data_IF_470537603183
#
_entry.id   IF_470537603183
#
_cell.length_a   1.000
_cell.length_b   1.000
_cell.length_c   1.000
_cell.angle_alpha   90.00
_cell.angle_beta   90.00
_cell.angle_gamma   90.00
#
_symmetry.space_group_name_H-M   'P 1'
#
loop_
_entity.id
_entity.type
_entity.pdbx_description
1 polymer ?
#
# COMPACT_ATOMS: atom_id res chain seq x y z
N UNK A 1 6.42 -109.56 21.16
CA UNK A 1 6.09 -108.32 21.98
C UNK A 1 7.16 -107.33 22.16
N UNK A 2 7.58 -106.39 21.82
CA UNK A 2 7.75 -105.41 22.70
C UNK A 2 7.64 -104.02 21.70
N UNK A 3 7.11 -103.43 22.23
CA UNK A 3 6.81 -102.18 21.38
C UNK A 3 7.84 -100.86 21.37
N UNK A 4 8.39 -100.04 20.69
CA UNK A 4 9.25 -99.20 20.56
C UNK A 4 8.63 -97.85 20.01
N UNK A 5 8.01 -97.07 20.90
CA UNK A 5 7.48 -95.27 20.48
C UNK A 5 8.28 -94.25 20.05
N UNK A 6 8.27 -94.10 18.96
CA UNK A 6 9.06 -92.97 18.80
C UNK A 6 8.51 -91.82 19.00
N UNK A 7 9.03 -90.91 19.46
CA UNK A 7 8.76 -89.29 19.78
C UNK A 7 9.44 -88.61 18.95
N UNK A 8 8.41 -87.77 17.45
CA UNK A 8 8.98 -87.15 16.73
C UNK A 8 8.67 -85.15 17.34
N UNK A 9 9.91 -85.11 16.84
CA UNK A 9 10.19 -84.09 17.61
C UNK A 9 9.84 -82.50 16.04
N UNK A 10 8.91 -82.01 16.71
CA UNK A 10 8.46 -80.60 16.15
C UNK A 10 9.61 -79.91 16.40
N UNK A 11 10.15 -79.03 15.50
CA UNK A 11 10.78 -77.79 15.66
C UNK A 11 10.31 -76.61 14.90
N UNK A 12 9.42 -75.95 15.65
CA UNK A 12 8.68 -74.60 15.08
C UNK A 12 9.58 -73.15 14.77
N UNK A 13 9.66 -73.25 13.58
CA UNK A 13 10.92 -71.65 13.71
C UNK A 13 9.70 -70.46 13.15
N UNK A 14 10.16 -69.83 14.72
CA UNK A 14 9.09 -68.63 14.55
C UNK A 14 10.10 -67.29 13.51
N UNK A 15 9.95 -66.88 12.33
CA UNK A 15 10.38 -66.28 12.10
C UNK A 15 9.79 -64.37 12.37
N UNK A 16 10.36 -64.13 13.31
CA UNK A 16 10.19 -62.74 13.69
C UNK A 16 10.43 -61.51 12.65
N UNK A 17 9.09 -60.88 11.66
CA UNK A 17 9.38 -60.25 11.11
C UNK A 17 9.19 -58.61 11.79
N UNK A 18 10.60 -58.10 11.48
CA UNK A 18 11.19 -56.89 12.70
C UNK A 18 10.85 -56.01 11.59
N UNK A 19 9.24 -55.17 11.92
CA UNK A 19 8.89 -54.14 11.39
C UNK A 19 9.73 -53.02 11.71
N UNK A 20 10.91 -52.48 10.97
CA UNK A 20 11.53 -51.28 11.07
C UNK A 20 10.51 -50.00 10.40
N UNK A 21 10.01 -49.59 11.60
CA UNK A 21 9.13 -48.51 11.54
C UNK A 21 9.96 -47.09 10.58
N UNK A 22 10.02 -46.59 9.97
CA UNK A 22 11.00 -45.48 9.36
C UNK A 22 10.29 -44.53 10.05
N UNK A 23 11.17 -43.84 11.18
CA UNK A 23 10.94 -42.74 12.03
C UNK A 23 11.36 -41.46 10.74
N UNK A 24 10.19 -40.76 10.31
CA UNK A 24 10.43 -39.69 8.95
C UNK A 24 10.45 -38.33 10.23
N UNK A 25 11.42 -37.93 10.12
CA UNK A 25 11.99 -37.05 11.47
C UNK A 25 10.63 -35.93 10.86
N UNK A 26 9.83 -35.15 11.58
CA UNK A 26 9.34 -34.06 12.19
C UNK A 26 9.52 -33.08 11.95
N UNK A 27 9.79 -32.66 10.55
CA UNK A 27 10.33 -31.42 10.61
C UNK A 27 9.33 -30.25 11.46
N UNK A 28 9.95 -29.89 12.59
CA UNK A 28 9.20 -28.89 13.96
C UNK A 28 8.85 -27.42 12.80
N UNK A 29 7.61 -27.33 12.53
CA UNK A 29 7.18 -26.21 11.71
C UNK A 29 7.31 -25.20 12.77
N UNK A 30 8.71 -24.08 11.83
CA UNK A 30 8.99 -22.97 12.08
C UNK A 30 8.25 -22.32 12.42
N UNK A 31 8.16 -21.27 14.26
CA UNK A 31 6.82 -20.34 14.23
C UNK A 31 7.17 -19.29 13.58
N UNK A 32 5.84 -18.87 13.07
CA UNK A 32 5.44 -17.82 12.24
C UNK A 32 6.14 -16.35 12.87
N UNK A 33 7.54 -15.81 11.68
CA UNK A 33 7.84 -15.00 11.81
C UNK A 33 6.70 -13.25 12.74
N UNK A 34 6.64 -12.94 13.47
CA UNK A 34 6.17 -11.88 13.75
C UNK A 34 6.70 -10.60 13.31
N UNK A 35 5.61 -9.72 12.64
CA UNK A 35 5.79 -8.47 12.14
C UNK A 35 4.42 -7.50 12.61
N UNK A 36 4.83 -5.92 12.84
CA UNK A 36 3.39 -5.21 13.20
C UNK A 36 3.75 -4.65 11.77
N UNK A 37 2.69 -4.21 11.39
CA UNK A 37 2.50 -3.25 9.63
C UNK A 37 1.80 -2.66 9.62
N UNK A 38 2.40 -0.97 9.76
CA UNK A 38 1.38 0.06 9.96
C UNK A 38 0.91 0.06 8.24
N UNK A 39 -0.69 0.44 8.01
CA UNK A 39 -1.10 1.08 6.91
C UNK A 39 -1.87 2.39 7.41
N UNK A 40 -1.59 3.82 6.86
CA UNK A 40 -1.66 4.98 7.33
C UNK A 40 -3.19 5.54 6.38
N UNK A 41 -3.86 4.66 6.02
CA UNK A 41 -4.77 5.31 5.39
C UNK A 41 -6.07 4.77 5.25
N UNK A 42 -7.65 4.63 5.56
CA UNK A 42 -8.64 4.09 5.45
C UNK A 42 -9.16 3.97 4.13
N UNK A 43 -8.02 4.02 2.88
CA UNK A 43 -8.53 4.02 1.55
C UNK A 43 -8.10 3.04 0.77
N UNK A 44 -9.09 2.82 -0.90
CA UNK A 44 -8.83 1.90 -1.37
C UNK A 44 -7.10 1.61 -1.78
N UNK A 45 -6.50 2.41 -2.08
CA UNK A 45 -5.03 2.38 -2.38
C UNK A 45 -3.80 2.04 -1.43
N UNK A 46 -4.82 1.28 -0.19
CA UNK A 46 -3.74 0.32 1.30
C UNK A 46 -4.44 -0.70 0.81
N UNK A 47 -5.15 -1.12 0.09
CA UNK A 47 -5.60 -2.51 -0.30
C UNK A 47 -4.70 -3.63 -0.43
N UNK A 48 -3.00 -3.31 -0.72
CA UNK A 48 -2.35 -4.70 -0.96
C UNK A 48 -2.04 -5.70 0.41
N UNK A 49 -1.59 -4.69 1.94
CA UNK A 49 -1.62 -5.38 2.92
C UNK A 49 -2.92 -6.03 2.78
N UNK A 50 -4.13 -5.11 3.12
CA UNK A 50 -5.30 -5.82 3.92
C UNK A 50 -5.64 -6.96 2.98
N UNK A 51 -5.52 -6.97 0.99
CA UNK A 51 -5.45 -8.44 0.78
C UNK A 51 -4.70 -9.61 1.34
N UNK A 52 -3.57 -9.05 1.59
CA UNK A 52 -2.33 -9.94 1.87
C UNK A 52 -3.07 -11.08 3.68
N UNK A 53 -3.62 -10.15 3.77
CA UNK A 53 -4.07 -10.24 5.53
C UNK A 53 -5.37 -11.23 4.98
N UNK A 54 -6.28 -10.84 4.47
CA UNK A 54 -7.64 -11.29 3.42
C UNK A 54 -7.56 -12.70 3.41
N UNK A 55 -6.32 -12.68 2.57
CA UNK A 55 -6.22 -14.16 1.56
C UNK A 55 -5.27 -15.17 2.09
N UNK A 56 -5.01 -14.98 3.54
CA UNK A 56 -4.21 -15.75 4.16
C UNK A 56 -2.64 -15.66 3.52
N UNK A 57 -2.39 -14.95 2.89
CA UNK A 57 -1.00 -15.03 2.48
C UNK A 57 0.25 -14.97 3.42
N UNK A 58 -0.17 -14.24 4.48
CA UNK A 58 0.71 -14.22 5.71
C UNK A 58 1.52 -15.12 6.04
N UNK A 59 0.37 -15.79 6.21
CA UNK A 59 0.19 -17.54 6.94
C UNK A 59 0.93 -18.44 5.58
N UNK A 60 1.03 -18.32 4.75
CA UNK A 60 1.37 -18.74 3.93
C UNK A 60 2.47 -18.60 3.50
N UNK A 61 2.95 -17.58 3.66
CA UNK A 61 4.70 -17.73 3.45
C UNK A 61 5.12 -17.64 5.26
N UNK A 62 4.32 -17.61 6.24
CA UNK A 62 4.85 -18.27 7.65
C UNK A 62 5.47 -17.17 8.33
N UNK A 63 4.26 -15.97 8.11
CA UNK A 63 4.57 -15.07 8.64
C UNK A 63 2.91 -14.55 9.34
N UNK A 64 3.39 -13.93 11.53
CA UNK A 64 2.21 -13.58 12.13
C UNK A 64 2.07 -12.37 11.63
N UNK A 65 1.49 -11.64 10.91
CA UNK A 65 1.40 -10.27 10.46
C UNK A 65 0.04 -9.09 11.31
N UNK A 66 0.64 -8.36 12.53
CA UNK A 66 -0.16 -7.53 13.12
C UNK A 66 -0.46 -6.37 11.89
N UNK A 67 -1.53 -5.89 11.59
CA UNK A 67 -2.09 -4.88 10.67
C UNK A 67 -2.21 -3.86 11.55
N UNK A 68 -1.73 -2.30 11.40
CA UNK A 68 -2.56 -1.18 12.69
C UNK A 68 -2.60 -0.15 11.76
N UNK A 69 -3.72 0.40 11.71
CA UNK A 69 -3.89 2.02 11.40
C UNK A 69 -2.97 3.11 12.49
N UNK A 70 -2.11 3.89 11.11
CA UNK A 70 -1.40 4.78 12.11
C UNK A 70 -1.48 5.63 11.10
N UNK A 71 -1.58 7.08 11.77
CA UNK A 71 -1.84 8.16 10.64
C UNK A 71 0.02 8.77 10.03
N UNK A 72 0.18 8.87 9.00
CA UNK A 72 1.28 9.07 8.70
C UNK A 72 2.31 9.79 9.39
N UNK A 73 2.52 10.69 10.15
CA UNK A 73 3.57 11.21 10.41
C UNK A 73 3.70 10.11 11.53
N UNK A 74 2.72 9.51 12.62
CA UNK A 74 3.13 9.18 13.64
C UNK A 74 3.50 7.85 13.34
N UNK A 75 3.17 7.28 12.02
CA UNK A 75 3.70 5.75 11.48
C UNK A 75 5.36 5.52 11.38
N UNK A 76 5.39 7.10 10.58
CA UNK A 76 6.98 6.95 10.05
C UNK A 76 8.05 7.02 11.51
N UNK A 77 7.65 7.99 12.37
CA UNK A 77 7.99 7.94 13.94
C UNK A 77 8.20 6.42 14.68
N UNK A 78 6.66 5.69 14.74
CA UNK A 78 7.28 4.72 15.11
C UNK A 78 7.66 3.08 14.07
N UNK A 79 8.12 3.49 12.99
CA UNK A 79 8.51 2.87 11.84
C UNK A 79 10.51 2.58 12.63
N UNK A 80 10.63 4.41 12.90
CA UNK A 80 12.03 5.03 13.27
C UNK A 80 11.85 4.18 14.81
N UNK A 81 11.35 4.30 15.68
CA UNK A 81 11.55 3.86 17.25
C UNK A 81 11.34 2.47 17.33
N UNK A 82 11.11 1.84 15.73
CA UNK A 82 11.46 0.14 16.01
C UNK A 82 9.81 -0.11 16.54
N UNK A 83 8.84 0.43 16.84
CA UNK A 83 7.08 0.22 17.21
C UNK A 83 6.57 -0.66 16.14
N UNK A 84 6.53 -0.49 15.13
CA UNK A 84 6.58 -1.54 14.05
C UNK A 84 7.71 -1.66 12.65
N UNK A 85 7.52 -3.16 12.42
CA UNK A 85 8.56 -3.76 11.67
C UNK A 85 8.72 -2.99 10.23
N UNK A 86 7.19 -2.72 9.73
CA UNK A 86 7.50 -2.41 8.38
C UNK A 86 6.08 -0.94 8.21
N UNK A 87 6.26 -0.04 7.07
CA UNK A 87 4.54 0.77 7.05
C UNK A 87 4.22 1.02 5.15
N UNK A 88 2.78 0.50 4.86
CA UNK A 88 2.82 1.22 3.78
C UNK A 88 1.81 2.60 3.99
N UNK A 89 3.08 3.17 3.10
CA UNK A 89 2.49 4.60 2.65
C UNK A 89 3.49 5.45 1.43
N UNK A 90 3.11 6.42 1.32
CA UNK A 90 3.19 7.47 -0.07
C UNK A 90 4.74 7.62 0.18
N UNK A 91 5.39 7.91 -1.43
CA UNK A 91 6.83 8.38 -1.38
C UNK A 91 6.98 9.45 -0.76
N UNK A 92 6.23 10.59 -0.98
CA UNK A 92 6.23 11.97 -0.10
C UNK A 92 6.41 12.17 1.22
N UNK A 93 6.00 11.21 1.80
CA UNK A 93 6.11 11.43 3.52
C UNK A 93 7.47 10.80 3.76
N UNK A 94 8.45 9.82 3.34
CA UNK A 94 9.31 9.77 3.63
C UNK A 94 10.60 10.53 2.84
N UNK A 95 10.65 11.37 1.66
CA UNK A 95 11.16 12.28 1.18
C UNK A 95 12.16 13.49 2.24
N UNK A 96 11.33 13.59 3.29
CA UNK A 96 12.34 15.18 4.16
C UNK A 96 12.79 14.22 5.29
N UNK A 97 12.41 12.95 5.54
CA UNK A 97 13.14 12.13 6.43
C UNK A 97 14.13 11.59 5.90
N UNK A 98 14.43 11.40 4.83
CA UNK A 98 15.85 10.48 4.09
C UNK A 98 16.49 11.57 3.64
N UNK A 99 16.16 12.96 3.47
CA UNK A 99 17.39 14.10 2.92
C UNK A 99 17.52 14.51 4.39
N UNK A 100 16.80 13.97 5.65
CA UNK A 100 17.49 14.44 6.74
C UNK A 100 18.22 13.22 7.43
N UNK A 101 18.72 12.53 6.76
CA UNK A 101 19.73 11.20 7.27
C UNK A 101 18.71 10.27 7.57
N UNK A 102 17.54 10.48 7.90
CA UNK A 102 16.90 9.21 8.43
C UNK A 102 16.96 7.56 7.92
N UNK A 103 16.99 6.41 8.84
CA UNK A 103 17.23 5.08 8.56
C UNK A 103 16.14 4.66 8.11
N UNK A 104 15.57 4.79 6.78
CA UNK A 104 14.19 4.66 6.13
C UNK A 104 14.58 4.13 4.89
N UNK A 105 14.15 3.17 4.42
CA UNK A 105 13.87 3.23 2.57
C UNK A 105 12.79 2.21 2.32
N UNK A 106 12.27 2.51 1.24
CA UNK A 106 11.15 2.20 0.81
C UNK A 106 12.01 0.31 -0.15
N UNK A 107 10.87 -0.66 0.15
CA UNK A 107 11.53 -1.96 -0.38
C UNK A 107 10.65 -2.73 -1.75
N UNK A 108 9.33 -2.25 -1.88
CA UNK A 108 8.40 -2.02 -2.76
C UNK A 108 7.52 -0.81 -3.24
N UNK A 109 7.61 -0.83 -4.73
CA UNK A 109 6.20 -0.07 -5.14
C UNK A 109 5.19 -0.35 -5.23
N UNK A 110 3.80 -0.32 -4.71
CA UNK A 110 2.75 -0.72 -4.80
C UNK A 110 1.83 -0.07 -5.68
N UNK A 111 1.80 0.81 -5.76
CA UNK A 111 1.31 1.87 -6.96
C UNK A 111 1.92 2.99 -7.18
N UNK A 112 1.76 2.80 -8.55
CA UNK A 112 3.17 4.17 -9.29
C UNK A 112 2.35 5.04 -10.86
N UNK A 113 0.94 5.29 -9.72
CA UNK A 113 0.35 6.72 -10.27
C UNK A 113 -0.70 7.39 -9.30
N UNK A 114 -1.14 8.26 -10.00
CA UNK A 114 -1.75 9.60 -8.98
C UNK A 114 -2.96 8.72 -9.52
N UNK A 115 -3.39 9.54 -8.07
CA UNK A 115 -5.06 9.17 -7.94
C UNK A 115 -6.17 9.93 -7.44
N UNK A 116 -5.94 11.69 -8.10
CA UNK A 116 -6.83 11.87 -7.32
C UNK A 116 -7.73 12.59 -8.67
N UNK A 117 -8.69 13.06 -8.30
CA UNK A 117 -9.58 14.13 -9.72
C UNK A 117 -10.03 15.38 -8.91
N UNK A 118 -9.79 16.29 -9.52
CA UNK A 118 -10.42 17.58 -9.07
C UNK A 118 -11.44 18.22 -9.13
N UNK A 119 -12.58 18.20 -8.25
CA UNK A 119 -13.74 18.28 -8.35
C UNK A 119 -14.31 19.60 -7.99
N UNK A 120 -14.90 20.67 -8.14
CA UNK A 120 -15.26 21.95 -7.80
C UNK A 120 -17.02 21.77 -7.30
N UNK A 121 -17.34 22.75 -6.87
CA UNK A 121 -18.60 23.03 -6.52
C UNK A 121 -19.15 23.15 -8.08
N UNK A 122 -20.74 22.17 -8.28
CA UNK A 122 -21.88 22.30 -8.81
C UNK A 122 -22.01 23.42 -9.69
N UNK A 123 -22.02 25.09 -9.82
CA UNK A 123 -22.05 26.10 -10.23
C UNK A 123 -20.87 26.28 -11.27
N UNK A 124 -19.59 25.87 -10.41
CA UNK A 124 -18.17 25.65 -11.42
C UNK A 124 -18.23 24.85 -12.88
N UNK A 125 -17.87 24.92 -14.27
CA UNK A 125 -18.19 24.40 -15.07
C UNK A 125 -16.43 24.70 -15.77
N UNK A 126 -15.85 25.71 -14.99
CA UNK A 126 -14.44 25.86 -15.67
C UNK A 126 -13.25 26.45 -15.08
N UNK A 127 -12.19 26.43 -15.29
CA UNK A 127 -11.05 26.82 -14.37
C UNK A 127 -11.09 28.47 -14.07
N UNK A 128 -11.79 29.46 -14.79
CA UNK A 128 -11.68 30.62 -14.65
C UNK A 128 -12.46 30.87 -13.55
N UNK A 129 -13.58 30.27 -13.33
CA UNK A 129 -14.93 30.34 -12.69
C UNK A 129 -14.10 29.85 -11.22
N UNK A 130 -12.66 29.64 -11.07
CA UNK A 130 -12.06 29.52 -9.77
C UNK A 130 -11.11 30.54 -8.93
N UNK A 131 -10.68 31.66 -10.44
CA UNK A 131 -9.86 32.73 -9.74
C UNK A 131 -10.35 33.08 -8.57
N UNK A 132 -9.85 33.42 -7.49
CA UNK A 132 -9.76 34.25 -6.27
C UNK A 132 -10.89 33.26 -5.25
N UNK A 133 -11.66 32.27 -5.59
CA UNK A 133 -12.09 31.41 -4.86
C UNK A 133 -10.82 30.36 -3.65
N UNK A 134 -11.59 29.98 -2.61
CA UNK A 134 -10.88 29.25 -1.77
C UNK A 134 -10.36 27.53 -2.54
N UNK A 135 -9.58 27.06 -2.38
CA UNK A 135 -9.42 25.59 -3.21
C UNK A 135 -8.73 24.62 -1.88
N UNK A 136 -9.80 23.70 -1.52
CA UNK A 136 -9.19 23.27 -0.34
C UNK A 136 -7.84 21.76 -0.68
N UNK A 137 -6.68 22.34 0.27
CA UNK A 137 -5.79 21.19 -0.06
C UNK A 137 -5.19 20.78 1.58
N UNK A 138 -4.35 19.25 1.55
CA UNK A 138 -3.73 19.18 2.99
C UNK A 138 -2.46 19.79 3.33
N UNK A 139 -2.26 19.75 4.09
CA UNK A 139 -0.54 20.10 4.37
C UNK A 139 0.48 19.98 3.32
N UNK A 140 1.26 21.40 3.56
CA UNK A 140 2.07 21.59 2.42
C UNK A 140 3.18 20.11 1.67
N UNK A 141 3.43 19.94 1.00
CA UNK A 141 4.34 18.67 0.58
C UNK A 141 3.52 16.79 1.06
N UNK A 142 2.15 17.17 1.06
CA UNK A 142 1.58 16.08 1.46
C UNK A 142 1.02 15.77 -0.27
N UNK A 143 0.30 14.07 -0.61
CA UNK A 143 0.25 13.64 -2.22
C UNK A 143 -1.01 14.65 -2.20
N UNK A 144 -2.05 14.75 -1.57
CA UNK A 144 -3.32 15.99 -2.02
C UNK A 144 -2.46 17.37 -2.33
N UNK A 145 -1.80 18.26 -1.16
CA UNK A 145 -1.17 19.56 -2.00
C UNK A 145 -0.35 19.27 -3.51
N UNK A 146 0.16 18.15 -3.42
CA UNK A 146 0.57 18.08 -4.61
C UNK A 146 -0.37 17.52 -5.54
N UNK A 147 -1.85 16.95 -5.73
CA UNK A 147 -2.42 16.91 -6.85
C UNK A 147 -3.62 18.19 -6.77
N UNK A 148 -3.78 19.02 -5.95
CA UNK A 148 -4.11 19.81 -6.34
C UNK A 148 -3.31 20.95 -7.38
N UNK A 149 -2.03 21.18 -6.86
CA UNK A 149 -1.22 21.95 -7.38
C UNK A 149 -1.30 21.67 -8.95
N UNK A 150 -0.99 20.40 -9.09
CA UNK A 150 -0.75 19.79 -10.30
C UNK A 150 -2.11 19.62 -11.14
N UNK A 151 -3.50 19.40 -10.62
CA UNK A 151 -4.70 20.00 -11.29
C UNK A 151 -4.79 21.41 -11.42
N UNK A 152 -4.69 22.22 -10.73
CA UNK A 152 -4.82 23.92 -10.69
C UNK A 152 -3.95 24.12 -12.24
N UNK A 153 -2.08 23.64 -12.21
CA UNK A 153 -1.30 23.80 -13.95
C UNK A 153 -2.14 23.38 -14.21
N UNK A 154 -2.85 22.09 -14.59
CA UNK A 154 -3.60 21.28 -15.71
C UNK A 154 -4.29 22.28 -16.33
N UNK A 155 -5.11 22.85 -15.49
CA UNK A 155 -6.86 23.80 -16.00
C UNK A 155 -5.95 25.53 -15.90
N UNK A 156 -4.49 25.04 -15.73
CA UNK A 156 -4.07 26.73 -16.64
C UNK A 156 -4.22 28.24 -15.63
N UNK A 157 -4.01 27.47 -13.81
CA UNK A 157 -3.97 28.53 -13.20
C UNK A 157 -3.01 28.01 -12.27
N UNK A 158 -2.45 29.26 -11.61
CA UNK A 158 -1.46 29.30 -10.51
C UNK A 158 -1.56 29.02 -9.39
N UNK A 159 -0.86 27.83 -8.68
CA UNK A 159 -1.61 27.58 -7.07
C UNK A 159 -1.04 28.97 -6.25
N UNK A 160 -1.56 29.54 -5.29
CA UNK A 160 -1.67 30.56 -4.42
C UNK A 160 -1.87 32.23 -4.90
N UNK A 161 -1.62 32.04 -6.33
CA UNK A 161 -1.86 33.17 -7.42
C UNK A 161 -2.76 33.73 -7.31
N UNK A 162 -3.90 32.62 -8.33
CA UNK A 162 -5.47 32.40 -9.13
C UNK A 162 -6.06 31.96 -8.01
N UNK A 163 -5.52 31.07 -7.08
CA UNK A 163 -6.70 30.71 -6.16
C UNK A 163 -6.26 31.21 -4.86
N UNK A 164 -6.84 30.80 -3.51
CA UNK A 164 -6.24 30.80 -2.29
C UNK A 164 -6.51 29.46 -1.71
N UNK A 165 -5.63 28.82 -1.33
CA UNK A 165 -5.33 27.55 -0.59
C UNK A 165 -5.36 27.21 0.44
N UNK A 166 -6.94 26.62 1.11
CA UNK A 166 -7.28 26.05 2.55
C UNK A 166 -6.56 25.01 3.15
N UNK A 167 -5.65 25.50 4.27
CA UNK A 167 -5.50 24.02 4.14
C UNK A 167 -6.53 23.16 5.34
N UNK A 168 -6.53 21.92 5.00
CA UNK A 168 -7.43 21.08 5.54
C UNK A 168 -7.16 19.62 5.72
N UNK A 169 -7.60 18.56 6.03
CA UNK A 169 -6.78 17.08 6.20
C UNK A 169 -7.27 16.87 4.55
N UNK A 170 -7.08 15.03 4.68
CA UNK A 170 -7.55 14.27 3.75
C UNK A 170 -8.69 14.36 3.43
N UNK A 171 -9.02 13.53 2.18
CA UNK A 171 -10.09 13.54 1.36
C UNK A 171 -11.62 13.53 1.90
N UNK A 172 -11.49 12.95 3.05
CA UNK A 172 -13.05 12.47 3.42
C UNK A 172 -13.42 14.47 4.61
N UNK A 173 -12.24 15.26 4.66
CA UNK A 173 -12.52 16.50 5.51
C UNK A 173 -12.45 17.20 4.58
N UNK A 174 -11.79 17.58 3.11
CA UNK A 174 -12.42 18.18 1.92
C UNK A 174 -13.68 17.99 1.52
N UNK A 175 -13.81 16.65 1.28
CA UNK A 175 -15.23 16.81 0.98
C UNK A 175 -16.17 17.09 1.41
N UNK A 176 -16.45 17.19 3.11
CA UNK A 176 -17.40 17.82 4.08
C UNK A 176 -17.12 19.63 3.79
N UNK A 177 -15.98 19.88 3.37
CA UNK A 177 -15.66 21.26 3.39
C UNK A 177 -16.32 21.92 1.82
N UNK A 178 -16.34 20.95 0.85
CA UNK A 178 -16.89 20.81 -0.54
C UNK A 178 -17.87 21.08 -0.38
N UNK A 179 -18.78 19.76 0.25
CA UNK A 179 -20.88 20.02 0.95
C UNK A 179 -21.05 21.23 1.42
N UNK A 180 -20.21 21.76 2.18
CA UNK A 180 -20.75 22.74 3.04
C UNK A 180 -20.21 23.91 2.49
N UNK A 181 -19.84 24.09 1.49
CA UNK A 181 -19.14 25.57 0.71
C UNK A 181 -18.50 25.80 1.55
N UNK A 182 -17.70 25.57 1.90
CA UNK A 182 -16.25 26.21 2.76
C UNK A 182 -14.94 26.55 1.62
N UNK A 183 -15.38 25.95 0.82
CA UNK A 183 -13.99 25.31 -0.70
C UNK A 183 -14.80 25.39 -1.66
N UNK A 184 -13.95 26.36 -3.06
CA UNK A 184 -14.73 25.96 -4.05
C UNK A 184 -14.79 24.63 -4.94
N UNK A 185 -13.19 24.10 -4.35
CA UNK A 185 -12.62 22.82 -4.84
C UNK A 185 -11.74 22.15 -4.56
N UNK A 186 -11.42 20.95 -4.74
CA UNK A 186 -10.33 20.31 -3.81
C UNK A 186 -10.36 19.05 -4.76
N UNK A 187 -9.11 18.90 -4.92
CA UNK A 187 -8.14 17.01 -5.27
C UNK A 187 -9.55 15.95 -3.96
N UNK A 188 -9.89 15.11 -5.00
CA UNK A 188 -10.21 13.98 -4.08
C UNK A 188 -9.98 12.57 -4.47
N UNK A 189 -9.66 11.44 -3.84
CA UNK A 189 -9.70 10.18 -3.94
C UNK A 189 -10.41 9.37 -3.97
N UNK A 190 -10.89 8.17 -4.76
CA UNK A 190 -11.56 7.14 -4.38
C UNK A 190 -12.06 6.51 -3.07
N UNK A 191 -13.29 5.84 -2.48
CA UNK A 191 -14.44 6.56 -3.49
C UNK A 191 -14.81 8.15 -2.90
N UNK A 192 -14.34 8.88 -2.07
CA UNK A 192 -15.08 9.63 -1.88
C UNK A 192 -15.26 10.89 -3.48
N UNK A 193 -14.40 10.90 -4.47
CA UNK A 193 -14.37 11.41 -5.26
C UNK A 193 -15.39 11.21 -6.42
N UNK A 194 -16.15 9.68 -6.39
CA UNK A 194 -17.16 9.10 -6.67
C UNK A 194 -18.20 9.61 -6.15
N UNK A 195 -18.27 9.68 -4.49
CA UNK A 195 -19.17 10.62 -4.18
C UNK A 195 -19.57 11.90 -4.40
N UNK A 196 -18.83 12.28 -5.23
CA UNK A 196 -18.84 13.94 -5.57
C UNK A 196 -19.23 13.89 -6.78
N UNK A 197 -19.23 12.78 -7.64
CA UNK A 197 -19.78 12.59 -9.15
C UNK A 197 -21.24 12.17 -9.03
N UNK A 198 -21.18 11.26 -8.24
CA UNK A 198 -22.68 10.98 -7.80
C UNK A 198 -23.76 12.23 -7.58
N UNK A 199 -23.25 13.06 -6.82
CA UNK A 199 -23.71 14.09 -6.44
C UNK A 199 -24.28 15.80 -6.98
N UNK A 200 -22.93 15.40 -8.04
CA UNK A 200 -22.87 16.62 -9.07
C UNK A 200 -22.35 17.61 -9.45
N UNK A 201 -21.26 16.90 -8.11
CA UNK A 201 -20.01 18.10 -8.47
C UNK A 201 -19.10 18.14 -9.82
N UNK A 202 -18.74 19.19 -9.64
CA UNK A 202 -18.28 19.37 -11.25
C UNK A 202 -16.54 18.82 -11.47
N UNK A 203 -15.96 18.00 -12.18
CA UNK A 203 -14.73 16.90 -11.99
C UNK A 203 -14.48 17.90 -13.23
N UNK A 204 -13.57 18.96 -13.00
CA UNK A 204 -12.49 19.78 -13.76
C UNK A 204 -11.64 19.13 -14.60
N UNK A 205 -10.92 18.37 -13.65
CA UNK A 205 -9.14 17.69 -13.90
C UNK A 205 -8.94 16.39 -13.23
N UNK A 206 -8.24 15.38 -13.99
CA UNK A 206 -7.71 14.22 -13.23
C UNK A 206 -6.04 13.89 -13.12
N UNK A 207 -5.56 13.23 -12.71
CA UNK A 207 -4.33 13.22 -12.51
C UNK A 207 -3.25 11.64 -12.38
N UNK A 208 -4.65 11.17 -13.14
CA UNK A 208 -4.16 9.22 -12.90
C UNK A 208 -3.43 8.86 -14.18
N UNK A 209 -3.10 9.44 -15.54
CA UNK A 209 -2.41 9.88 -15.91
C UNK A 209 -0.61 9.99 -15.96
N UNK A 210 -0.20 10.80 -14.63
CA UNK A 210 0.87 11.32 -13.80
C UNK A 210 1.69 9.97 -13.31
N UNK A 211 2.88 9.92 -13.96
CA UNK A 211 3.90 9.10 -13.17
C UNK A 211 4.21 9.69 -11.72
N UNK A 212 4.06 8.65 -10.72
CA UNK A 212 3.90 8.85 -9.19
C UNK A 212 4.27 7.83 -8.67
N UNK A 213 5.39 7.87 -7.64
CA UNK A 213 5.59 6.91 -6.42
C UNK A 213 4.56 7.17 -5.69
N UNK A 214 3.31 6.10 -5.80
CA UNK A 214 2.06 6.70 -4.77
C UNK A 214 2.50 5.86 -3.61
N UNK A 215 2.03 4.91 -3.26
CA UNK A 215 2.04 4.07 -2.04
C UNK A 215 3.66 2.75 -2.93
N UNK A 216 4.33 2.84 -1.56
CA UNK A 216 4.78 1.65 -1.42
C UNK A 216 5.09 0.98 -0.03
N UNK A 217 6.20 -0.20 0.61
CA UNK A 217 5.90 -0.17 1.54
C UNK A 217 7.33 -0.16 1.98
N UNK A 218 8.13 0.64 3.27
CA UNK A 218 8.93 1.63 3.91
C UNK A 218 9.39 0.09 5.13
N UNK A 219 10.28 0.11 4.96
CA UNK A 219 10.95 -0.19 6.40
C UNK A 219 12.39 0.59 7.00
N UNK A 220 13.08 0.10 8.39
CA UNK A 220 14.34 0.27 8.42
C UNK A 220 15.34 0.19 7.63
N UNK A 221 15.65 1.39 7.06
CA UNK A 221 17.14 0.86 6.27
C UNK A 221 18.31 -0.66 6.61
N UNK A 222 18.76 0.03 8.20
CA UNK A 222 19.55 -1.31 8.37
C UNK A 222 19.00 -2.89 8.63
N UNK A 223 17.72 -2.48 9.01
CA UNK A 223 17.04 -4.13 8.72
C UNK A 223 17.09 -5.02 7.23
N UNK A 224 17.03 -4.31 6.04
CA UNK A 224 17.14 -4.99 4.41
C UNK A 224 17.86 -5.98 4.52
N UNK A 225 19.36 -6.06 5.14
CA UNK A 225 19.72 -7.48 5.14
C UNK A 225 19.63 -8.34 6.60
N UNK A 226 20.05 -7.82 7.74
CA UNK A 226 19.76 -7.95 8.73
C UNK A 226 18.71 -8.99 8.96
N UNK A 227 17.44 -8.58 8.14
CA UNK A 227 16.16 -9.53 8.52
C UNK A 227 15.73 -9.93 6.37
N UNK A 228 16.63 -9.87 5.66
CA UNK A 228 16.51 -10.06 4.05
C UNK A 228 15.58 -11.35 4.11
N UNK A 229 15.33 -12.63 4.78
CA UNK A 229 14.53 -13.48 4.53
C UNK A 229 13.12 -13.02 4.81
N UNK A 230 13.10 -12.36 6.02
CA UNK A 230 11.70 -12.36 6.28
C UNK A 230 11.02 -10.67 5.56
N UNK A 231 11.57 -10.02 4.98
CA UNK A 231 11.21 -8.89 3.86
C UNK A 231 11.12 -9.41 2.58
N UNK A 232 11.65 -11.00 2.16
CA UNK A 232 10.99 -11.64 1.11
C UNK A 232 10.17 -12.01 1.13
N UNK A 233 9.68 -13.09 2.31
CA UNK A 233 8.44 -13.53 2.55
C UNK A 233 7.25 -12.67 2.86
N UNK A 234 7.74 -11.15 3.39
CA UNK A 234 6.71 -9.98 3.21
C UNK A 234 6.39 -9.68 2.08
N UNK A 235 7.42 -9.40 1.22
CA UNK A 235 6.67 -9.34 -0.32
C UNK A 235 6.26 -9.92 -1.23
N UNK A 236 6.45 -11.55 -0.53
CA UNK A 236 5.73 -12.82 -1.39
C UNK A 236 4.22 -12.59 -1.35
N UNK A 237 4.06 -12.32 0.27
CA UNK A 237 2.85 -12.23 0.82
C UNK A 237 2.19 -11.35 0.24
N UNK A 238 2.60 -9.94 0.03
CA UNK A 238 2.03 -8.47 0.16
C UNK A 238 1.73 -8.52 -1.98
N UNK A 239 2.10 -9.57 -2.38
CA UNK A 239 2.43 -9.80 -4.29
C UNK A 239 1.31 -11.06 -4.32
N UNK A 240 1.02 -12.01 -3.56
CA UNK A 240 -0.48 -12.42 -3.73
C UNK A 240 -1.57 -12.31 -3.05
N UNK A 241 -1.21 -10.94 -2.28
CA UNK A 241 -2.39 -10.20 -1.58
C UNK A 241 -2.72 -9.12 -2.90
N UNK A 242 -2.05 -8.77 -3.61
CA UNK A 242 -2.22 -8.00 -5.02
C UNK A 242 -2.81 -9.13 -6.14
N UNK A 243 -2.13 -10.31 -6.41
CA UNK A 243 -2.43 -11.39 -7.23
C UNK A 243 -4.57 -11.62 -6.80
N UNK A 244 -4.57 -11.90 -5.54
CA UNK A 244 -6.12 -12.24 -5.07
C UNK A 244 -6.75 -11.16 -5.07
N UNK A 245 -6.38 -9.58 -5.55
CA UNK A 245 -7.11 -8.60 -5.36
C UNK A 245 -7.58 -8.63 -7.13
N UNK A 246 -7.14 -9.07 -7.80
CA UNK A 246 -7.58 -9.24 -9.25
C UNK A 246 -8.27 -10.54 -9.69
N UNK A 247 -7.96 -11.73 -8.69
CA UNK A 247 -8.20 -12.69 -9.14
C UNK A 247 -9.68 -13.39 -8.64
N UNK A 248 -10.08 -12.20 -7.37
CA UNK A 248 -11.53 -12.15 -6.11
C UNK A 248 -12.21 -10.98 -6.16
N UNK A 249 -12.92 -10.64 -7.19
CA UNK A 249 -13.36 -8.98 -6.72
C UNK A 249 -14.48 -9.21 -5.96
N UNK A 250 -15.07 -10.29 -5.71
CA UNK A 250 -15.78 -9.98 -4.50
C UNK A 250 -14.82 -10.34 -2.56
N UNK A 251 -13.92 -10.88 -2.81
CA UNK A 251 -13.06 -10.47 -1.43
C UNK A 251 -12.54 -9.15 -1.44
N UNK A 252 -12.11 -8.75 -2.78
CA UNK A 252 -12.09 -7.61 -2.63
C UNK A 252 -12.50 -6.51 -2.20
N UNK A 253 -14.02 -6.04 -3.00
CA UNK A 253 -15.13 -5.52 -2.39
C UNK A 253 -15.00 -5.21 -0.77
N UNK A 254 -15.40 -6.77 -0.69
CA UNK A 254 -15.34 -7.47 0.69
C UNK A 254 -14.58 -6.20 2.12
N UNK A 255 -13.01 -6.38 1.72
CA UNK A 255 -11.81 -5.89 2.35
C UNK A 255 -12.50 -4.47 1.65
N UNK A 256 -12.89 -4.16 0.84
CA UNK A 256 -12.89 -2.66 0.84
C UNK A 256 -13.50 -1.75 1.54
N UNK A 257 -14.83 -2.72 1.74
CA UNK A 257 -15.70 -2.49 2.87
C UNK A 257 -15.76 -2.55 4.11
N UNK A 258 -14.55 -3.92 4.63
CA UNK A 258 -14.38 -3.22 5.90
C UNK A 258 -13.18 -2.42 6.52
N UNK A 259 -12.49 -1.74 5.41
CA UNK A 259 -11.17 -1.20 6.20
C UNK A 259 -11.54 0.37 5.97
N UNK A 260 -12.46 0.56 4.50
CA UNK A 260 -13.05 1.73 4.05
C UNK A 260 -14.47 2.14 5.37
N UNK A 261 -14.59 1.17 5.60
CA UNK A 261 -16.39 1.45 6.46
C UNK A 261 -17.37 2.00 5.49
N UNK A 262 -17.25 2.06 3.87
CA UNK A 262 -18.15 2.01 3.06
C UNK A 262 -18.70 1.14 2.89
N UNK A 263 -20.35 1.01 3.17
CA UNK A 263 -20.74 -0.17 2.30
C UNK A 263 -22.15 -0.48 1.19
N UNK A 264 -21.14 0.96 0.79
CA UNK A 264 -22.49 1.61 -1.02
C UNK A 264 -21.79 0.50 -1.92
N UNK A 265 -22.74 -0.43 -2.54
CA UNK A 265 -21.91 -1.24 -3.48
C UNK A 265 -21.86 -0.73 -4.48
N UNK A 266 -22.43 0.43 -4.86
CA UNK A 266 -22.08 1.16 -6.36
C UNK A 266 -20.71 1.70 -6.01
N UNK A 267 -20.47 2.25 -4.70
CA UNK A 267 -19.28 2.63 -4.70
C UNK A 267 -17.91 1.77 -4.24
N UNK A 268 -18.25 0.91 -3.75
CA UNK A 268 -17.38 -0.43 -3.77
C UNK A 268 -16.63 -1.20 -5.35
N UNK A 269 -17.97 -1.08 -6.03
CA UNK A 269 -18.22 -1.95 -7.48
C UNK A 269 -16.76 -0.38 -8.23
N UNK A 270 -16.96 0.77 -8.04
CA UNK A 270 -16.35 1.85 -8.70
C UNK A 270 -15.04 2.14 -8.23
N UNK A 271 -14.57 1.80 -6.97
CA UNK A 271 -13.29 2.10 -6.44
C UNK A 271 -12.63 1.02 -6.35
N UNK A 272 -13.11 -0.86 -7.20
CA UNK A 272 -12.52 -1.76 -7.26
C UNK A 272 -11.83 -1.61 -8.40
N UNK A 273 -12.80 -1.03 -9.61
CA UNK A 273 -12.76 -1.28 -11.20
C UNK A 273 -11.89 0.00 -11.30
N UNK A 274 -11.77 1.00 -10.39
CA UNK A 274 -10.60 1.73 -10.58
C UNK A 274 -8.97 1.60 -10.30
N UNK A 275 -9.15 1.03 -9.11
CA UNK A 275 -7.77 0.24 -8.59
C UNK A 275 -7.78 -1.02 -9.07
N UNK A 276 -8.33 -1.47 -9.99
CA UNK A 276 -8.28 -2.72 -11.50
C UNK A 276 -7.85 -2.10 -12.92
N UNK A 277 -8.29 -1.48 -13.18
CA UNK A 277 -8.27 -1.15 -14.24
C UNK A 277 -7.29 1.17 -14.42
N UNK A 278 -7.57 1.51 -13.73
CA UNK A 278 -7.12 3.01 -13.86
C UNK A 278 -5.53 2.93 -13.10
N UNK A 279 -5.55 2.51 -12.06
CA UNK A 279 -4.54 3.11 -11.08
C UNK A 279 -4.01 1.69 -11.32
N UNK A 280 -4.45 0.66 -11.07
CA UNK A 280 -4.14 -0.52 -11.29
C UNK A 280 -2.90 -0.59 -9.70
N UNK A 281 -2.71 -2.00 -9.06
CA UNK A 281 -1.41 -2.49 -8.71
C UNK A 281 -0.54 -2.72 -9.12
N UNK A 282 0.62 -2.43 -8.34
CA UNK A 282 1.44 -2.84 -9.10
C UNK A 282 1.94 -4.51 -9.00
N UNK A 283 2.08 -5.37 -9.65
CA UNK A 283 1.93 -6.93 -9.59
C UNK A 283 3.76 -7.48 -9.00
N UNK A 284 4.25 -6.19 -10.14
CA UNK A 284 6.06 -6.49 -10.14
C UNK A 284 6.54 -6.21 -8.98
N UNK A 285 6.05 -5.25 -7.80
CA UNK A 285 6.48 -4.29 -6.95
C UNK A 285 7.89 -3.07 -7.27
N UNK A 286 7.64 -2.96 -8.44
CA UNK A 286 8.69 -2.16 -8.84
C UNK A 286 8.41 -0.75 -8.67
N UNK A 287 9.77 0.00 -8.78
CA UNK A 287 9.53 1.30 -8.44
C UNK A 287 9.43 2.30 -9.68
N UNK A 288 9.20 3.26 -9.38
CA UNK A 288 9.33 4.39 -10.94
C UNK A 288 10.11 5.49 -10.36
N UNK A 289 11.14 5.61 -10.98
CA UNK A 289 12.28 6.61 -11.34
C UNK A 289 11.21 8.18 -11.40
N UNK A 290 10.93 7.65 -12.41
CA UNK A 290 10.36 9.20 -13.17
C UNK A 290 8.94 9.71 -12.23
N UNK A 291 8.48 8.50 -11.20
CA UNK A 291 7.38 9.03 -10.62
C UNK A 291 8.23 9.73 -8.86
N UNK A 292 9.46 8.79 -8.46
CA UNK A 292 10.17 9.96 -7.80
C UNK A 292 10.81 11.36 -8.14
N UNK A 293 11.12 11.46 -9.35
CA UNK A 293 11.67 12.56 -10.01
C UNK A 293 10.55 13.54 -10.10
N UNK A 294 9.42 13.12 -10.48
CA UNK A 294 8.02 14.03 -10.15
C UNK A 294 8.26 14.88 -8.65
N UNK A 295 8.06 14.22 -7.78
CA UNK A 295 7.73 14.34 -6.14
C UNK A 295 8.81 15.46 -6.05
N UNK A 296 10.12 14.67 -5.89
CA UNK A 296 11.65 15.29 -5.87
C UNK A 296 11.32 16.81 -6.27
N UNK A 297 11.10 17.11 -7.54
CA UNK A 297 11.34 18.24 -8.40
C UNK A 297 10.13 19.34 -7.63
N UNK A 298 8.80 18.95 -7.09
CA UNK A 298 7.55 19.24 -6.29
C UNK A 298 8.21 19.66 -5.26
N UNK A 299 9.03 18.46 -5.04
CA UNK A 299 9.70 19.52 -3.02
C UNK A 299 10.73 20.48 -3.58
N UNK A 300 11.74 19.90 -4.61
CA UNK A 300 12.90 21.22 -4.81
C UNK A 300 12.09 22.94 -5.14
N UNK A 301 10.82 23.10 -5.29
CA UNK A 301 10.52 24.02 -5.34
C UNK A 301 9.71 24.80 -4.73
N UNK A 302 8.84 23.48 -3.86
CA UNK A 302 8.32 24.14 -2.73
C UNK A 302 8.11 24.41 -1.50
N UNK A 303 9.05 23.33 -1.01
CA UNK A 303 8.88 22.82 0.24
C UNK A 303 10.25 22.63 1.08
N UNK A 304 11.76 22.48 0.05
CA UNK A 304 12.56 21.58 0.81
C UNK A 304 13.73 21.20 -0.40
N UNK A 305 14.62 22.67 -0.51
CA UNK A 305 15.39 22.96 -1.46
C UNK A 305 16.35 21.67 -1.90
N UNK A 306 16.89 21.00 -0.60
CA UNK A 306 17.87 19.75 -1.04
C UNK A 306 17.03 19.11 -1.78
N UNK A 307 15.60 18.70 -2.07
CA UNK A 307 15.52 17.46 -2.82
C UNK A 307 15.97 17.82 -4.20
N UNK A 308 16.12 19.65 -4.81
CA UNK A 308 16.84 19.73 -6.15
C UNK A 308 17.81 18.73 -6.73
N UNK A 309 18.23 18.55 -5.84
CA UNK A 309 19.86 17.45 -6.09
C UNK A 309 19.87 16.12 -5.46
N UNK A 310 18.64 15.95 -5.19
CA UNK A 310 18.22 14.32 -4.59
C UNK A 310 18.44 13.49 -5.89
N UNK A 311 18.48 12.04 -5.82
CA UNK A 311 17.93 11.66 -7.07
C UNK A 311 17.32 9.95 -6.39
N UNK A 312 16.51 9.69 -7.09
CA UNK A 312 15.26 8.74 -6.90
C UNK A 312 16.18 7.47 -6.14
N UNK A 313 17.35 7.20 -6.25
CA UNK A 313 17.65 5.81 -5.93
C UNK A 313 18.11 5.62 -4.07
N UNK A 314 17.73 7.34 -3.53
CA UNK A 314 18.54 7.36 -2.09
C UNK A 314 17.27 7.13 -1.13
N UNK A 315 16.20 7.11 -1.89
CA UNK A 315 14.95 6.41 -1.28
C UNK A 315 14.09 4.99 -1.27
N UNK A 316 14.95 4.32 -1.88
CA UNK A 316 14.37 2.92 -2.08
C UNK A 316 15.71 1.64 -2.14
N UNK A 317 15.36 0.47 -1.74
CA UNK A 317 16.54 -0.34 -2.19
C UNK A 317 15.76 -1.53 -2.89
N UNK A 318 16.10 -1.91 -3.72
CA UNK A 318 15.69 -3.21 -4.83
C UNK A 318 15.88 -4.64 -4.47
N UNK A 319 17.48 -4.54 -3.17
CA UNK A 319 18.09 -5.94 -3.14
C UNK A 319 17.30 -6.79 -2.69
N UNK A 320 15.59 -6.38 -2.12
CA UNK A 320 14.85 -7.46 -1.58
C UNK A 320 14.25 -7.87 -2.98
N UNK A 321 13.32 -7.25 -3.89
CA UNK A 321 12.89 -7.32 -4.93
C UNK A 321 13.37 -8.35 -6.17
N UNK A 322 14.45 -8.08 -6.21
CA UNK A 322 15.77 -8.40 -7.06
C UNK A 322 15.77 -9.81 -6.94
N UNK A 323 15.58 -10.33 -5.41
CA UNK A 323 16.18 -11.62 -5.08
C UNK A 323 14.08 -12.38 -4.92
N UNK A 324 13.53 -11.71 -5.21
CA UNK A 324 11.98 -12.29 -5.16
C UNK A 324 12.09 -12.60 -7.28
N UNK A 325 12.31 -12.10 -7.72
CA UNK A 325 12.43 -12.21 -9.39
C UNK A 325 13.14 -13.57 -9.83
N UNK A 326 14.30 -13.98 -8.72
CA UNK A 326 15.32 -15.43 -8.65
C UNK A 326 14.55 -16.57 -8.51
#
# INVERSE_FOLDING_TARGET
MHQIKGRMLFAVVSFGLAIMRAVTPVVAAEKPAKLRTAYVSPIGAMAPVWMAAASSAFQTEGLDVELVYIQSSAAIAALVAGEVDAVQISAPAIVPVVLAGGNITMIAGLLNKMIFSFHAQKEFKSAEQLRGKMVGADRIGSPNDYGVRTALTKLGLKPESDVQLLRLGGSAIQWSALQSKQIAASALTPPVSFKADAQGFTRLAETYDLPYQNIGLVIRKSEVEKRAEIWLRLLRAVQRGISAWYDDPQLSKSVLAKYTKDNDPVMLDKTYEFFTKQAGFNRDLTFTDRGFEQILRFFGSTVLPAAKDASPNQFYDTRIIDKLKK
#
